data_IF_064696026613
#
_entry.id   IF_064696026613
#
_cell.length_a   1.000
_cell.length_b   1.000
_cell.length_c   1.000
_cell.angle_alpha   90.00
_cell.angle_beta   90.00
_cell.angle_gamma   90.00
#
_symmetry.space_group_name_H-M   'P 1'
#
loop_
_entity.id
_entity.type
_entity.pdbx_description
1 polymer ?
#
# COMPACT_ATOMS: atom_id res chain seq x y z
N UNK A 1 -13.48 42.21 18.80
CA UNK A 1 -13.76 41.40 20.00
C UNK A 1 -14.87 42.12 20.96
N UNK A 2 -15.61 42.52 20.64
CA UNK A 2 -16.52 43.92 21.77
C UNK A 2 -18.22 42.88 21.12
N UNK A 3 -18.15 42.08 20.17
CA UNK A 3 -19.88 41.65 19.49
C UNK A 3 -19.98 40.48 20.28
N UNK A 4 -18.93 39.36 20.97
CA UNK A 4 -19.24 37.93 21.22
C UNK A 4 -19.06 37.97 22.42
N UNK A 5 -20.14 37.26 22.86
CA UNK A 5 -20.23 36.74 24.52
C UNK A 5 -19.14 35.64 24.90
N UNK A 6 -18.78 35.34 25.63
CA UNK A 6 -17.93 34.14 26.30
C UNK A 6 -18.40 32.95 25.04
N UNK A 7 -19.19 32.36 24.83
CA UNK A 7 -19.77 31.01 23.86
C UNK A 7 -18.97 31.42 22.77
N UNK A 8 -18.91 32.74 22.20
CA UNK A 8 -18.55 32.92 20.92
C UNK A 8 -17.01 33.37 21.04
N UNK A 9 -16.41 33.37 22.18
CA UNK A 9 -15.13 33.54 21.86
C UNK A 9 -14.22 32.09 22.37
N UNK A 10 -15.21 31.55 22.81
CA UNK A 10 -14.79 29.61 22.89
C UNK A 10 -15.03 28.60 21.65
N UNK A 11 -16.18 28.85 21.05
CA UNK A 11 -16.38 28.99 19.63
C UNK A 11 -15.03 28.84 18.58
N UNK A 12 -14.31 30.35 19.00
CA UNK A 12 -13.88 30.80 18.03
C UNK A 12 -12.06 30.21 18.38
N UNK A 13 -11.99 29.94 19.84
CA UNK A 13 -10.61 29.27 19.91
C UNK A 13 -10.60 27.64 19.63
N UNK A 14 -11.77 27.56 19.81
CA UNK A 14 -11.95 25.76 19.19
C UNK A 14 -11.69 26.10 17.81
N UNK A 15 -12.62 26.80 16.82
CA UNK A 15 -11.79 26.67 15.07
C UNK A 15 -10.31 27.17 15.34
N UNK A 16 -10.34 27.57 15.83
CA UNK A 16 -8.86 27.44 15.91
C UNK A 16 -7.97 26.83 16.14
N UNK A 17 -8.25 25.84 16.79
CA UNK A 17 -8.05 24.71 17.63
C UNK A 17 -8.08 23.45 16.22
N UNK A 18 -9.18 23.64 15.78
CA UNK A 18 -9.77 22.30 15.13
C UNK A 18 -8.49 22.38 13.38
N UNK A 19 -8.19 23.82 13.02
CA UNK A 19 -7.18 23.94 12.26
C UNK A 19 -6.04 23.70 12.32
N UNK A 20 -5.39 23.79 13.41
CA UNK A 20 -3.78 23.55 13.77
C UNK A 20 -3.85 21.72 13.44
N UNK A 21 -4.70 21.11 13.94
CA UNK A 21 -4.85 19.19 13.29
C UNK A 21 -4.63 18.99 11.84
N UNK A 22 -5.54 20.09 11.04
CA UNK A 22 -5.17 20.11 9.56
C UNK A 22 -3.76 19.87 9.17
N UNK A 23 -2.91 20.49 8.76
CA UNK A 23 -1.41 20.37 8.53
C UNK A 23 -1.07 19.41 9.05
N UNK A 24 -1.29 18.58 10.24
CA UNK A 24 -0.77 17.47 10.82
C UNK A 24 -1.30 16.12 10.04
N UNK A 25 -2.56 16.00 9.68
CA UNK A 25 -3.23 15.06 9.24
C UNK A 25 -2.74 15.06 8.11
N UNK A 26 -2.62 16.34 7.26
CA UNK A 26 -1.95 15.95 5.88
C UNK A 26 -0.99 15.71 5.52
N UNK A 27 -0.21 15.80 6.22
CA UNK A 27 1.26 15.29 6.36
C UNK A 27 1.58 14.26 7.01
N UNK A 28 0.40 13.51 7.54
CA UNK A 28 0.56 12.25 7.53
C UNK A 28 -0.23 11.27 6.35
N UNK A 29 -0.95 11.98 5.77
CA UNK A 29 -1.64 11.56 4.51
C UNK A 29 -0.56 11.73 3.46
N UNK A 30 0.15 12.58 2.81
CA UNK A 30 1.33 12.43 2.50
C UNK A 30 2.67 11.65 2.70
N UNK A 31 2.93 11.11 3.92
CA UNK A 31 3.49 9.67 4.57
C UNK A 31 3.33 8.73 4.47
N UNK A 32 1.80 8.71 3.79
CA UNK A 32 1.48 7.43 4.44
C UNK A 32 1.58 6.60 2.04
N UNK A 33 1.14 7.94 1.28
CA UNK A 33 1.40 8.10 0.20
C UNK A 33 2.69 7.15 -0.33
N UNK A 34 3.93 7.68 -0.09
CA UNK A 34 5.21 7.69 0.17
C UNK A 34 5.44 6.01 0.38
N UNK A 35 4.92 5.77 1.73
CA UNK A 35 5.13 4.33 2.03
C UNK A 35 4.24 3.52 1.17
N UNK A 36 3.34 3.82 0.92
CA UNK A 36 2.36 2.72 -0.36
C UNK A 36 3.74 2.33 -1.75
N UNK A 37 3.97 3.57 -1.78
CA UNK A 37 4.50 3.40 -3.22
C UNK A 37 5.99 2.65 -3.16
N UNK A 38 6.33 2.99 -1.59
CA UNK A 38 7.60 2.18 -1.57
C UNK A 38 7.04 0.52 -1.27
N UNK A 39 6.06 0.37 -0.08
CA UNK A 39 5.78 -0.97 -0.37
C UNK A 39 5.96 -1.95 -1.31
N UNK A 40 5.31 -1.21 -3.03
CA UNK A 40 4.84 -1.57 -3.64
C UNK A 40 6.35 -2.14 -4.49
N UNK A 41 7.33 -1.08 -4.43
CA UNK A 41 8.65 -1.29 -4.30
C UNK A 41 8.85 -2.64 -3.75
N UNK A 42 9.07 -3.37 -2.69
CA UNK A 42 9.39 -4.09 -2.09
C UNK A 42 10.29 -3.49 -0.77
N UNK A 43 10.55 -2.60 -0.88
CA UNK A 43 11.14 -1.89 0.32
C UNK A 43 10.89 -2.45 2.08
N UNK A 44 11.88 -3.01 2.29
CA UNK A 44 11.36 -3.83 3.80
C UNK A 44 11.77 -2.27 4.77
N UNK A 45 12.34 -1.39 4.44
CA UNK A 45 12.17 -0.62 5.67
C UNK A 45 11.00 0.16 5.79
N UNK A 46 10.06 -0.02 5.30
CA UNK A 46 8.56 0.13 5.54
C UNK A 46 7.55 -0.15 6.34
N UNK A 47 7.62 -0.97 6.29
CA UNK A 47 7.28 -1.58 7.90
C UNK A 47 7.49 -1.32 9.64
N UNK A 48 8.63 -0.57 9.62
CA UNK A 48 9.13 0.07 10.72
C UNK A 48 8.21 1.52 10.78
N UNK A 49 8.66 1.97 9.41
CA UNK A 49 7.87 3.46 8.88
C UNK A 49 6.04 3.37 9.27
N UNK A 50 5.43 2.09 8.50
CA UNK A 50 4.10 1.80 8.70
C UNK A 50 3.75 1.68 10.14
N UNK A 51 4.31 0.65 11.26
CA UNK A 51 3.98 1.32 12.58
C UNK A 51 4.29 2.23 13.18
N UNK A 52 5.44 3.18 12.73
CA UNK A 52 5.40 4.60 13.72
C UNK A 52 4.33 5.46 12.67
N UNK A 53 3.59 5.14 11.55
CA UNK A 53 2.54 6.15 11.41
C UNK A 53 0.73 5.60 12.04
N UNK A 54 0.82 4.24 11.91
CA UNK A 54 0.13 4.01 12.54
C UNK A 54 -0.29 4.34 13.85
N UNK A 55 0.66 4.38 14.93
CA UNK A 55 1.22 4.86 15.72
C UNK A 55 0.49 6.32 16.32
N UNK A 56 0.88 7.33 15.20
CA UNK A 56 1.06 8.38 15.43
C UNK A 56 -0.73 9.00 15.05
N UNK A 57 -1.45 8.14 13.79
CA UNK A 57 -2.48 8.07 13.37
C UNK A 57 -3.50 7.74 14.88
N UNK A 58 -3.07 6.99 15.68
CA UNK A 58 -4.12 6.45 16.83
C UNK A 58 -4.21 7.93 17.50
N UNK A 59 -2.56 8.09 17.84
CA UNK A 59 -2.65 9.36 19.20
C UNK A 59 -3.42 10.46 18.66
N UNK A 60 -3.17 10.55 17.37
CA UNK A 60 -3.92 11.79 17.08
C UNK A 60 -5.83 11.49 16.84
N UNK A 61 -6.19 10.11 16.67
CA UNK A 61 -7.74 9.64 16.70
C UNK A 61 -8.06 10.13 18.58
N UNK A 62 -7.08 9.61 19.65
CA UNK A 62 -7.64 9.40 20.90
C UNK A 62 -7.63 11.13 21.15
N UNK A 63 -7.28 11.51 20.63
CA UNK A 63 -7.45 13.39 20.61
C UNK A 63 -8.98 13.65 20.35
N UNK A 64 -8.72 13.38 18.78
CA UNK A 64 -9.93 14.62 18.02
C UNK A 64 -11.53 13.30 18.21
N UNK A 65 -11.21 11.83 18.65
CA UNK A 65 -12.44 11.43 18.71
C UNK A 65 -12.89 12.11 19.64
N UNK A 66 -12.71 12.42 21.26
CA UNK A 66 -13.62 13.03 22.02
C UNK A 66 -14.00 14.43 21.94
N UNK A 67 -13.03 15.76 21.17
CA UNK A 67 -13.16 16.71 20.98
C UNK A 67 -14.45 17.10 20.03
N UNK A 68 -14.52 15.63 19.03
CA UNK A 68 -15.54 15.35 17.72
C UNK A 68 -16.97 15.06 18.59
N UNK A 69 -16.92 14.35 20.06
CA UNK A 69 -18.51 13.97 20.34
C UNK A 69 -18.34 15.14 21.13
N UNK A 70 -17.51 15.76 22.16
CA UNK A 70 -17.63 16.84 22.12
C UNK A 70 -18.77 17.96 21.68
N UNK A 71 -18.47 18.27 20.62
CA UNK A 71 -19.09 19.16 19.92
C UNK A 71 -20.00 18.85 19.09
N UNK A 72 -20.22 17.32 19.14
CA UNK A 72 -21.64 16.73 18.49
C UNK A 72 -22.74 17.32 19.27
N UNK A 73 -22.41 16.95 20.52
CA UNK A 73 -22.91 17.35 22.25
C UNK A 73 -23.19 19.33 22.01
N UNK A 74 -22.06 19.67 21.72
CA UNK A 74 -22.39 21.26 21.97
C UNK A 74 -23.40 21.66 21.25
N UNK A 75 -23.39 21.30 19.66
CA UNK A 75 -23.85 21.28 18.42
C UNK A 75 -25.51 21.21 18.41
N UNK A 76 -26.01 19.75 18.74
CA UNK A 76 -27.29 19.35 18.56
C UNK A 76 -27.97 19.71 19.53
N UNK A 77 -27.93 19.95 21.38
CA UNK A 77 -28.55 19.92 22.35
C UNK A 77 -28.79 21.61 22.19
N UNK A 78 -30.22 21.79 22.94
CA UNK A 78 -30.38 23.00 22.88
C UNK A 78 -29.95 23.19 24.83
N UNK A 79 -28.62 23.59 24.65
CA UNK A 79 -28.28 24.27 25.94
C UNK A 79 -28.67 25.78 26.40
N UNK A 80 -29.47 25.42 27.39
CA UNK A 80 -29.73 26.72 28.21
C UNK A 80 -28.36 27.61 28.60
N UNK A 81 -28.79 28.82 27.29
CA UNK A 81 -27.33 29.75 27.53
C UNK A 81 -26.37 29.98 26.43
N UNK A 82 -26.52 29.14 25.60
CA UNK A 82 -25.81 29.18 24.44
C UNK A 82 -26.44 29.91 23.08
N UNK A 83 -26.08 31.14 22.79
CA UNK A 83 -26.52 31.71 21.57
C UNK A 83 -26.60 31.17 20.36
N UNK A 84 -27.30 30.99 19.49
CA UNK A 84 -27.47 30.58 18.35
C UNK A 84 -26.22 30.79 17.11
N UNK A 85 -25.70 32.00 17.31
CA UNK A 85 -24.50 32.45 16.32
C UNK A 85 -23.74 31.46 16.97
N UNK A 86 -22.88 31.00 18.40
CA UNK A 86 -22.05 30.23 18.82
C UNK A 86 -22.23 28.78 18.65
N UNK A 87 -23.73 28.56 18.59
CA UNK A 87 -23.94 27.03 18.29
C UNK A 87 -24.15 26.40 16.84
N UNK A 88 -24.03 27.57 15.33
CA UNK A 88 -23.61 27.78 14.64
C UNK A 88 -22.33 27.00 14.07
N UNK A 89 -21.71 27.82 14.90
CA UNK A 89 -20.17 28.16 15.31
C UNK A 89 -19.64 26.66 15.43
N UNK A 90 -20.39 25.87 16.41
CA UNK A 90 -19.95 24.78 17.21
C UNK A 90 -20.25 23.46 16.29
N UNK A 91 -21.57 23.65 15.58
CA UNK A 91 -21.60 22.66 14.28
C UNK A 91 -20.29 22.84 13.44
N UNK A 92 -20.06 24.16 12.59
CA UNK A 92 -18.55 24.09 12.12
C UNK A 92 -17.62 23.47 12.40
N UNK A 93 -17.11 23.50 13.32
CA UNK A 93 -16.27 23.03 14.47
C UNK A 93 -16.49 21.62 14.34
N UNK A 94 -17.34 20.70 14.88
CA UNK A 94 -17.75 19.64 15.28
C UNK A 94 -17.77 18.78 13.39
N UNK A 95 -18.05 19.61 12.08
CA UNK A 95 -17.84 19.10 11.13
C UNK A 95 -16.07 18.77 10.39
N UNK A 96 -15.33 20.03 10.98
CA UNK A 96 -13.86 19.85 11.31
C UNK A 96 -13.18 18.58 12.08
N UNK A 97 -14.22 18.64 12.96
CA UNK A 97 -13.05 17.51 13.60
C UNK A 97 -13.79 15.89 13.37
N UNK A 98 -14.95 15.82 12.44
CA UNK A 98 -15.58 14.88 11.54
C UNK A 98 -14.66 14.63 10.30
N UNK A 99 -14.32 15.10 9.96
CA UNK A 99 -13.53 15.31 8.54
C UNK A 99 -12.01 14.61 9.33
N UNK A 100 -11.48 15.10 10.11
CA UNK A 100 -10.01 14.96 10.51
C UNK A 100 -10.31 13.26 11.13
N UNK A 101 -11.00 12.93 12.04
CA UNK A 101 -11.68 11.60 12.06
C UNK A 101 -11.80 10.69 11.33
N UNK A 102 -12.28 11.06 10.07
CA UNK A 102 -12.41 10.42 8.58
C UNK A 102 -11.35 9.86 7.76
N UNK A 103 -10.33 11.43 7.71
CA UNK A 103 -9.29 10.86 7.49
C UNK A 103 -8.05 9.78 8.12
N UNK A 104 -8.34 10.02 9.41
CA UNK A 104 -7.24 9.83 10.48
C UNK A 104 -7.84 7.80 10.08
N UNK A 105 -9.29 7.64 10.06
CA UNK A 105 -9.54 6.19 10.12
C UNK A 105 -9.65 5.60 8.83
N UNK A 106 -9.19 6.58 7.58
CA UNK A 106 -9.03 6.03 5.94
C UNK A 106 -7.77 5.86 6.32
N UNK A 107 -6.58 6.80 6.64
CA UNK A 107 -4.70 6.68 6.67
C UNK A 107 -4.98 5.61 7.18
N UNK A 108 -5.52 4.82 8.87
CA UNK A 108 -5.62 3.74 9.08
C UNK A 108 -6.20 2.38 8.28
N UNK A 109 -7.01 2.51 7.25
CA UNK A 109 -7.26 1.31 6.48
C UNK A 109 -6.33 1.04 5.46
N UNK A 110 -5.76 2.19 4.96
CA UNK A 110 -4.51 1.93 3.72
C UNK A 110 -3.32 1.18 4.37
N UNK A 111 -3.15 1.91 5.72
CA UNK A 111 -1.86 1.70 6.35
C UNK A 111 -1.69 -0.10 6.41
N UNK A 112 -2.74 -0.40 6.96
CA UNK A 112 -2.98 -2.04 7.18
C UNK A 112 -2.96 -2.66 5.65
N UNK A 113 -3.51 -2.32 4.41
CA UNK A 113 -3.46 -2.17 2.84
C UNK A 113 -1.90 -2.58 2.43
N UNK A 114 -1.39 -1.49 2.86
CA UNK A 114 0.17 -1.19 2.53
C UNK A 114 0.82 -2.51 3.39
N UNK A 115 0.99 -3.03 4.25
CA UNK A 115 1.25 -3.83 4.96
C UNK A 115 1.19 -5.41 4.03
N UNK A 116 -0.31 -5.32 3.28
CA UNK A 116 -0.81 -6.63 2.49
C UNK A 116 0.04 -6.60 1.54
N UNK A 117 -0.22 -5.39 0.79
CA UNK A 117 0.44 -5.14 -0.37
C UNK A 117 1.87 -5.88 -0.50
N UNK A 118 2.78 -5.60 0.90
CA UNK A 118 4.12 -5.71 1.18
C UNK A 118 4.23 -7.00 1.25
N UNK A 119 3.62 -7.79 2.20
CA UNK A 119 4.01 -8.90 2.35
C UNK A 119 3.52 -10.35 0.91
N UNK A 120 2.17 -9.74 -0.14
CA UNK A 120 2.41 -10.25 -1.38
C UNK A 120 3.72 -9.75 -1.95
N UNK A 121 3.85 -8.66 -2.27
CA UNK A 121 5.19 -8.36 -2.98
C UNK A 121 6.24 -9.71 -2.79
N UNK A 122 6.57 -9.31 -1.35
CA UNK A 122 7.88 -10.64 -0.65
C UNK A 122 7.49 -11.66 -0.73
N UNK A 123 6.38 -12.01 -1.30
CA UNK A 123 5.83 -13.96 -1.38
C UNK A 123 6.03 -13.92 -2.72
N UNK A 124 5.52 -12.93 -3.88
CA UNK A 124 5.78 -12.79 -5.13
C UNK A 124 7.46 -13.18 -5.49
N UNK A 125 8.29 -12.33 -5.03
CA UNK A 125 9.53 -12.43 -5.01
C UNK A 125 10.23 -13.79 -4.88
N UNK A 126 9.64 -14.27 -3.27
CA UNK A 126 10.27 -15.53 -2.85
C UNK A 126 9.84 -16.62 -3.63
N UNK A 127 8.39 -16.64 -4.35
CA UNK A 127 8.09 -17.60 -5.49
C UNK A 127 8.99 -17.60 -6.91
N UNK A 128 9.46 -16.30 -7.05
CA UNK A 128 10.43 -16.13 -8.29
C UNK A 128 11.51 -16.61 -8.03
N UNK A 129 12.32 -16.84 -7.14
CA UNK A 129 13.71 -17.56 -6.65
C UNK A 129 13.43 -19.05 -6.39
N UNK A 130 12.13 -18.87 -6.09
CA UNK A 130 12.04 -20.53 -5.34
C UNK A 130 11.81 -21.15 -7.30
N UNK A 131 11.17 -20.85 -8.16
CA UNK A 131 10.97 -21.24 -9.43
C UNK A 131 12.13 -21.45 -9.96
N UNK A 132 13.12 -20.42 -10.28
CA UNK A 132 14.59 -20.46 -10.36
C UNK A 132 15.25 -21.76 -9.87
N UNK A 133 15.19 -21.75 -8.49
CA UNK A 133 16.02 -22.81 -8.18
C UNK A 133 15.39 -24.15 -8.29
N UNK A 134 14.46 -24.30 -8.69
CA UNK A 134 13.43 -25.51 -8.89
C UNK A 134 14.05 -26.21 -10.13
N UNK A 135 13.82 -24.93 -11.33
CA UNK A 135 14.08 -25.42 -12.90
C UNK A 135 15.50 -25.74 -12.26
N UNK A 136 16.44 -25.01 -11.84
CA UNK A 136 17.87 -25.38 -12.07
C UNK A 136 17.99 -26.64 -11.31
N UNK A 137 17.89 -27.33 -10.18
CA UNK A 137 17.38 -28.54 -9.42
C UNK A 137 17.15 -29.67 -10.39
N UNK A 138 15.64 -29.54 -11.28
CA UNK A 138 15.27 -30.24 -11.73
C UNK A 138 16.03 -30.42 -13.39
N UNK A 139 16.90 -29.76 -13.82
CA UNK A 139 17.86 -29.70 -14.53
C UNK A 139 19.21 -30.58 -14.56
N UNK A 140 19.67 -30.15 -13.20
CA UNK A 140 21.05 -30.30 -12.65
C UNK A 140 20.97 -32.14 -12.54
N UNK A 141 20.29 -32.09 -11.56
CA UNK A 141 19.80 -33.49 -10.72
C UNK A 141 19.86 -34.79 -11.57
N UNK A 142 19.04 -34.87 -12.80
CA UNK A 142 19.15 -35.91 -14.15
C UNK A 142 20.49 -35.74 -14.93
N UNK A 143 21.47 -34.97 -14.69
CA UNK A 143 22.60 -34.67 -15.35
C UNK A 143 23.85 -35.35 -14.53
N UNK A 144 23.71 -35.19 -13.10
CA UNK A 144 24.74 -35.26 -12.20
C UNK A 144 24.13 -36.93 -11.87
N UNK A 145 23.33 -37.14 -12.12
CA UNK A 145 23.35 -39.08 -12.32
C UNK A 145 23.74 -39.44 -13.15
N UNK A 146 23.71 -38.93 -14.92
CA UNK A 146 24.39 -39.62 -15.93
C UNK A 146 25.94 -39.54 -14.94
N UNK A 147 26.10 -38.05 -15.04
CA UNK A 147 27.67 -38.16 -15.13
C UNK A 147 28.53 -38.90 -13.85
N UNK A 148 27.14 -39.17 -12.80
CA UNK A 148 27.70 -40.03 -11.86
C UNK A 148 27.96 -41.50 -12.24
N UNK A 149 27.04 -42.31 -12.84
CA UNK A 149 26.54 -43.25 -13.80
C UNK A 149 28.42 -43.80 -14.32
N UNK A 150 28.38 -42.73 -15.05
CA UNK A 150 29.68 -42.98 -15.79
C UNK A 150 31.18 -42.64 -15.43
N UNK A 151 30.72 -41.77 -14.01
CA UNK A 151 32.05 -41.89 -13.25
C UNK A 151 32.52 -42.81 -12.65
N UNK A 152 31.70 -43.70 -12.37
CA UNK A 152 31.61 -45.28 -11.88
C UNK A 152 32.88 -46.09 -12.18
N UNK A 153 34.12 -46.55 -10.91
CA UNK A 153 34.57 -47.45 -11.92
C UNK A 153 34.30 -49.04 -12.05
N UNK A 154 33.37 -49.18 -12.64
CA UNK A 154 33.12 -50.64 -12.98
C UNK A 154 34.01 -51.38 -13.69
N UNK A 155 34.31 -52.55 -13.52
CA UNK A 155 35.15 -53.70 -14.56
C UNK A 155 34.39 -53.56 -16.04
N UNK A 156 32.91 -53.56 -15.88
CA UNK A 156 32.46 -53.80 -17.20
C UNK A 156 31.24 -53.12 -17.36
N UNK A 157 31.81 -52.07 -18.13
CA UNK A 157 30.74 -51.21 -18.56
C UNK A 157 30.68 -51.26 -20.00
N UNK A 158 29.86 -51.79 -20.88
CA UNK A 158 29.78 -51.96 -22.24
C UNK A 158 30.22 -50.61 -23.06
N UNK A 159 29.48 -49.55 -22.73
CA UNK A 159 29.54 -48.42 -23.30
C UNK A 159 30.67 -47.64 -23.42
N UNK A 160 31.92 -48.15 -22.48
CA UNK A 160 32.58 -47.38 -21.94
C UNK A 160 33.78 -47.62 -23.44
N UNK A 161 33.31 -49.27 -23.76
CA UNK A 161 34.34 -50.08 -24.87
C UNK A 161 33.66 -49.31 -25.91
N UNK A 162 33.39 -48.70 -26.40
CA UNK A 162 32.79 -47.94 -27.59
C UNK A 162 33.37 -46.09 -28.08
N UNK A 163 33.49 -46.27 -29.19
CA UNK A 163 34.38 -45.25 -29.68
C UNK A 163 33.68 -44.03 -29.29
N UNK A 164 32.18 -43.91 -29.50
CA UNK A 164 31.39 -42.91 -29.30
C UNK A 164 30.56 -43.09 -28.37
N UNK A 165 30.91 -43.42 -27.41
CA UNK A 165 30.22 -43.98 -25.68
C UNK A 165 30.33 -42.45 -25.34
N UNK A 166 31.24 -42.08 -25.14
CA UNK A 166 31.53 -40.22 -24.26
C UNK A 166 30.42 -38.91 -25.33
N UNK A 167 30.03 -39.21 -26.49
CA UNK A 167 29.62 -38.53 -27.24
C UNK A 167 28.26 -38.64 -26.76
N UNK A 168 27.52 -39.94 -27.03
CA UNK A 168 26.45 -40.51 -26.74
C UNK A 168 26.35 -40.53 -25.31
N UNK A 169 27.03 -40.32 -23.94
CA UNK A 169 26.28 -39.76 -22.70
C UNK A 169 26.10 -38.50 -22.81
N UNK A 170 27.35 -36.97 -23.54
CA UNK A 170 27.01 -36.33 -23.89
C UNK A 170 25.91 -35.54 -24.54
N UNK A 171 25.68 -36.11 -25.66
CA UNK A 171 24.47 -36.50 -26.29
C UNK A 171 23.00 -36.58 -25.10
N UNK A 172 23.05 -37.73 -24.50
CA UNK A 172 21.89 -37.74 -23.86
C UNK A 172 21.64 -37.21 -22.17
N UNK A 173 22.69 -36.39 -21.98
CA UNK A 173 22.74 -35.04 -21.19
C UNK A 173 21.89 -34.10 -21.83
N UNK A 174 22.86 -33.23 -22.88
CA UNK A 174 22.10 -32.23 -23.55
C UNK A 174 20.49 -32.65 -24.10
N UNK A 175 20.40 -33.60 -24.91
CA UNK A 175 18.66 -33.83 -24.81
C UNK A 175 17.26 -33.49 -23.19
N UNK A 176 18.39 -34.01 -22.20
CA UNK A 176 17.68 -33.95 -21.10
C UNK A 176 17.17 -32.63 -20.79
N UNK A 177 18.49 -31.80 -20.49
CA UNK A 177 18.62 -30.44 -20.32
C UNK A 177 18.33 -29.89 -20.86
N UNK A 178 18.58 -29.75 -22.52
CA UNK A 178 17.35 -29.12 -23.35
C UNK A 178 15.70 -29.39 -23.28
N UNK A 179 15.04 -30.34 -23.16
CA UNK A 179 14.15 -30.99 -23.02
C UNK A 179 13.77 -30.35 -21.46
N UNK A 180 14.10 -30.82 -20.28
CA UNK A 180 13.90 -30.02 -19.34
C UNK A 180 13.61 -28.36 -19.05
N UNK A 181 14.47 -27.81 -20.26
CA UNK A 181 14.58 -26.54 -20.25
C UNK A 181 13.23 -25.90 -21.16
N UNK A 182 13.08 -26.31 -22.17
CA UNK A 182 12.31 -26.34 -22.89
C UNK A 182 10.98 -26.52 -22.45
N UNK A 183 10.54 -27.50 -21.65
CA UNK A 183 9.92 -28.25 -21.14
C UNK A 183 9.05 -26.43 -19.54
N UNK A 184 10.12 -26.50 -18.98
CA UNK A 184 10.51 -25.21 -17.79
C UNK A 184 9.39 -23.84 -18.71
N UNK A 185 10.15 -23.63 -19.74
CA UNK A 185 10.35 -22.47 -20.38
C UNK A 185 9.13 -22.29 -21.15
N UNK A 186 8.13 -23.53 -21.76
CA UNK A 186 6.91 -23.18 -22.00
C UNK A 186 5.97 -23.62 -20.95
N UNK A 187 6.32 -23.82 -19.39
CA UNK A 187 5.21 -23.86 -18.61
C UNK A 187 5.30 -22.41 -18.00
N UNK A 188 6.02 -21.48 -18.23
CA UNK A 188 6.18 -19.81 -17.72
C UNK A 188 7.00 -19.91 -16.20
N UNK A 189 7.89 -21.08 -15.79
CA UNK A 189 8.88 -21.38 -15.03
C UNK A 189 9.87 -20.30 -15.20
N UNK A 190 10.66 -20.40 -16.73
CA UNK A 190 11.72 -19.53 -17.22
C UNK A 190 11.07 -18.45 -18.16
N UNK A 191 11.18 -17.14 -17.67
CA UNK A 191 10.67 -16.12 -18.19
C UNK A 191 10.54 -15.21 -17.09
N UNK A 192 11.01 -13.99 -17.50
CA UNK A 192 10.88 -12.58 -16.12
C UNK A 192 9.87 -12.59 -15.57
N UNK A 193 9.33 -11.86 -15.00
CA UNK A 193 7.86 -11.30 -14.17
C UNK A 193 7.50 -10.42 -15.31
N UNK A 194 6.33 -11.55 -15.60
CA UNK A 194 5.13 -10.41 -16.53
C UNK A 194 4.34 -9.18 -15.49
N UNK A 195 5.19 -8.50 -15.23
CA UNK A 195 4.60 -7.35 -14.38
C UNK A 195 2.93 -7.10 -14.99
N UNK A 196 2.17 -7.78 -15.39
CA UNK A 196 0.68 -7.99 -15.74
C UNK A 196 0.01 -8.09 -14.76
N UNK A 197 -0.02 -7.33 -13.56
CA UNK A 197 -1.22 -7.70 -13.11
C UNK A 197 -0.76 -6.97 -11.28
N UNK A 198 0.01 -5.48 -11.33
CA UNK A 198 -0.14 -4.89 -10.34
C UNK A 198 -1.53 -4.53 -10.22
N UNK A 199 -2.23 -4.81 -9.17
CA UNK A 199 -3.25 -5.06 -8.98
C UNK A 199 -4.22 -3.23 -9.00
N UNK A 200 -4.25 -2.53 -10.51
CA UNK A 200 -4.83 -1.12 -10.84
C UNK A 200 -6.08 -0.61 -9.86
N UNK A 201 -6.46 -1.73 -9.40
CA UNK A 201 -8.20 -1.44 -8.41
C UNK A 201 -7.70 -0.26 -7.47
N UNK A 202 -6.42 -0.26 -6.63
CA UNK A 202 -6.38 0.65 -5.26
C UNK A 202 -6.09 1.88 -6.01
N UNK A 203 -5.07 2.19 -6.51
CA UNK A 203 -5.00 3.34 -7.10
C UNK A 203 -5.77 4.08 -7.69
N UNK A 204 -7.05 3.86 -8.65
CA UNK A 204 -8.36 4.31 -9.39
C UNK A 204 -9.48 4.02 -8.37
N UNK A 205 -9.39 3.90 -7.20
CA UNK A 205 -10.18 3.71 -6.01
C UNK A 205 -9.72 4.96 -5.13
N UNK A 206 -8.75 4.99 -4.91
CA UNK A 206 -8.09 6.13 -3.80
C UNK A 206 -8.27 7.27 -4.94
N UNK A 207 -7.70 7.47 -6.25
CA UNK A 207 -7.46 8.58 -6.81
C UNK A 207 -9.51 9.47 -7.06
N UNK A 208 -10.28 8.36 -7.41
CA UNK A 208 -11.51 9.07 -7.13
C UNK A 208 -11.83 8.95 -5.80
N UNK A 209 -11.61 8.42 -5.18
CA UNK A 209 -12.19 9.05 -3.73
C UNK A 209 -11.00 10.95 -3.41
N UNK A 210 -10.33 10.47 -3.55
CA UNK A 210 -9.53 11.99 -3.51
C UNK A 210 -9.74 13.08 -4.72
N UNK A 211 -10.09 13.13 -5.83
CA UNK A 211 -10.50 13.52 -6.72
C UNK A 211 -12.46 14.24 -6.11
N UNK A 212 -13.32 13.39 -5.94
CA UNK A 212 -14.40 13.23 -4.73
C UNK A 212 -14.44 14.63 -3.87
N UNK A 213 -13.33 14.61 -3.33
CA UNK A 213 -13.26 15.00 -1.69
C UNK A 213 -12.44 16.32 -2.22
N UNK A 214 -11.61 16.83 -2.89
CA UNK A 214 -11.21 17.60 -3.63
C UNK A 214 -11.66 18.29 -4.71
N UNK A 215 -12.67 18.25 -4.90
CA UNK A 215 -13.34 18.75 -5.97
C UNK A 215 -13.37 20.56 -5.30
N UNK A 216 -12.92 21.63 -5.99
CA UNK A 216 -12.43 22.91 -5.46
C UNK A 216 -13.40 23.61 -5.79
N UNK A 217 -13.99 24.16 -4.52
CA UNK A 217 -15.22 25.10 -4.76
C UNK A 217 -15.40 26.66 -6.01
N UNK A 218 -15.15 25.68 -6.99
CA UNK A 218 -14.73 26.99 -8.12
C UNK A 218 -16.20 27.48 -8.71
N UNK A 219 -17.03 27.32 -8.02
CA UNK A 219 -18.35 27.77 -8.62
C UNK A 219 -18.82 28.82 -7.68
N UNK A 220 -17.82 29.40 -7.12
CA UNK A 220 -17.91 30.69 -6.54
C UNK A 220 -17.56 32.08 -6.90
N UNK A 221 -16.27 31.99 -7.87
CA UNK A 221 -15.95 33.13 -8.86
C UNK A 221 -16.58 33.45 -9.77
N UNK A 222 -18.03 32.88 -10.62
CA UNK A 222 -18.61 33.07 -11.46
C UNK A 222 -19.91 33.82 -10.89
N UNK A 223 -19.95 33.86 -10.57
CA UNK A 223 -21.45 34.80 -9.87
C UNK A 223 -21.21 36.01 -9.11
N UNK A 224 -19.88 36.25 -9.30
CA UNK A 224 -19.24 37.82 -8.65
C UNK A 224 -19.28 38.35 -9.53
N UNK A 225 -19.08 38.26 -11.22
CA UNK A 225 -18.35 38.65 -12.61
C UNK A 225 -19.76 39.21 -13.69
N UNK A 226 -21.34 38.53 -12.60
CA UNK A 226 -22.61 39.09 -13.71
C UNK A 226 -23.39 40.07 -12.62
N UNK A 227 -22.62 41.36 -12.70
CA UNK A 227 -24.16 42.84 -12.55
C UNK A 227 -23.10 43.54 -13.47
N UNK A 228 -24.42 43.91 -14.21
CA UNK A 228 -24.64 44.89 -15.19
C UNK A 228 -25.01 46.01 -14.40
N UNK A 229 -23.95 47.15 -15.18
CA UNK A 229 -24.53 48.53 -14.45
C UNK A 229 -26.28 49.23 -15.28
#
# INVERSE_FOLDING_TARGET
>A
LGESGPDGVFARLAEAGARRFQPLVEGLEERVLDVEARAVAGDHTVIGEVQALRRDALMLRKIVGPLRDTFMRLGSEDLAGIEERARLRCQSVRDHYFRIAESLDTAQAVLGAVLETYRSTVAERTNEVMKVLTVFTAVLLPMSLVAGIYGMNFVHMPELAWRLGYLWALGVMAVMGIGLWVYFARRGFVGGPRLSGAPRVVGKGLADLVRRTIKPVTGVAGLLAARPG
#
